data_IF_472723360710
#
_entry.id   IF_472723360710
#
_cell.length_a   1.000
_cell.length_b   1.000
_cell.length_c   1.000
_cell.angle_alpha   90.00
_cell.angle_beta   90.00
_cell.angle_gamma   90.00
#
_symmetry.space_group_name_H-M   'P 1'
#
loop_
_entity.id
_entity.type
_entity.pdbx_description
1 polymer ?
#
# COMPACT_ATOMS: atom_id res chain seq x y z
N UNK A 1 11.31 -4.82 -17.48
CA UNK A 1 10.53 -5.84 -17.04
C UNK A 1 11.05 -7.14 -17.70
N UNK A 2 10.29 -8.46 -17.04
CA UNK A 2 11.20 -9.86 -17.19
C UNK A 2 10.06 -10.66 -17.50
N UNK A 3 10.16 -11.73 -18.21
CA UNK A 3 9.02 -12.44 -18.30
C UNK A 3 9.08 -14.05 -18.19
N UNK A 4 9.47 -14.50 -17.13
CA UNK A 4 10.07 -15.77 -16.79
C UNK A 4 11.19 -15.75 -17.17
N UNK A 5 11.95 -15.68 -18.20
CA UNK A 5 13.29 -15.96 -18.98
C UNK A 5 14.15 -14.89 -18.97
N UNK A 6 16.04 -15.07 -18.94
CA UNK A 6 16.16 -13.72 -19.00
C UNK A 6 16.56 -13.38 -20.55
N UNK A 7 16.13 -13.59 -21.01
CA UNK A 7 16.36 -13.08 -23.23
C UNK A 7 14.89 -12.02 -22.70
N UNK A 8 13.74 -12.69 -21.93
CA UNK A 8 12.76 -11.63 -22.18
C UNK A 8 12.98 -10.03 -21.11
N UNK A 9 14.26 -9.38 -21.27
CA UNK A 9 14.24 -8.91 -20.49
C UNK A 9 14.71 -7.62 -21.26
N UNK A 10 13.34 -6.75 -20.87
CA UNK A 10 12.69 -5.61 -21.93
C UNK A 10 13.55 -4.04 -21.14
N UNK A 11 13.95 -3.23 -21.17
CA UNK A 11 14.52 -1.70 -20.83
C UNK A 11 13.18 -1.15 -21.09
N UNK A 12 12.81 -0.25 -19.71
CA UNK A 12 11.54 0.90 -19.84
C UNK A 12 11.85 2.08 -19.49
N UNK A 13 13.35 1.57 -19.09
CA UNK A 13 14.14 3.84 -18.90
C UNK A 13 13.32 4.69 -20.12
N UNK A 14 13.16 5.68 -19.46
CA UNK A 14 12.58 6.72 -20.84
C UNK A 14 13.36 7.54 -20.88
N UNK A 15 14.29 7.93 -19.62
CA UNK A 15 16.02 8.84 -19.48
C UNK A 15 16.26 9.43 -20.97
N UNK A 16 16.18 11.19 -20.55
CA UNK A 16 16.76 11.91 -21.95
C UNK A 16 17.25 13.06 -21.50
N UNK A 17 17.04 14.12 -22.26
CA UNK A 17 17.11 15.70 -21.90
C UNK A 17 16.21 16.19 -20.89
N UNK A 18 14.98 15.42 -21.08
CA UNK A 18 13.86 16.27 -19.94
C UNK A 18 14.12 15.58 -18.26
N UNK A 19 14.61 14.11 -18.90
CA UNK A 19 14.20 13.26 -17.27
C UNK A 19 15.70 13.08 -16.99
N UNK A 20 16.02 12.57 -15.63
CA UNK A 20 17.29 12.42 -15.08
C UNK A 20 17.35 10.78 -14.57
N UNK A 21 16.20 10.29 -14.11
CA UNK A 21 16.20 8.81 -13.78
C UNK A 21 14.36 8.42 -14.11
N UNK A 22 14.63 6.39 -14.03
CA UNK A 22 13.00 6.56 -13.80
C UNK A 22 13.16 5.46 -12.86
N UNK A 23 12.20 5.49 -11.73
CA UNK A 23 11.95 4.31 -10.87
C UNK A 23 10.80 3.62 -10.65
N UNK A 24 10.25 2.57 -10.75
CA UNK A 24 8.90 1.48 -10.93
C UNK A 24 8.71 1.39 -9.16
N UNK A 25 7.34 1.42 -8.57
CA UNK A 25 6.84 1.50 -7.53
C UNK A 25 6.34 0.43 -7.22
N UNK A 26 5.36 0.19 -8.06
CA UNK A 26 3.83 -0.63 -7.98
C UNK A 26 3.77 -0.92 -9.21
N UNK A 27 3.41 -1.97 -9.54
CA UNK A 27 2.39 -2.60 -10.42
C UNK A 27 1.12 -3.85 -10.49
N UNK A 28 0.38 -3.79 -11.16
CA UNK A 28 -0.35 -4.57 -11.40
C UNK A 28 -1.28 -4.61 -12.75
N UNK A 29 -1.83 -5.69 -13.22
CA UNK A 29 -1.95 -6.30 -14.80
C UNK A 29 -0.90 -5.54 -15.63
N UNK A 30 -1.42 -4.54 -15.92
CA UNK A 30 -0.37 -3.79 -17.15
C UNK A 30 -0.12 -2.68 -16.90
N UNK A 31 0.17 -2.19 -15.92
CA UNK A 31 0.13 -0.81 -14.96
C UNK A 31 2.01 -1.15 -13.91
N UNK A 32 2.65 -0.35 -15.20
CA UNK A 32 3.21 -0.02 -13.63
C UNK A 32 3.55 1.51 -13.28
N UNK A 33 3.79 2.13 -12.53
CA UNK A 33 3.65 3.22 -11.88
C UNK A 33 4.89 3.34 -10.95
N UNK A 34 5.30 4.85 -10.92
CA UNK A 34 6.53 4.96 -10.15
C UNK A 34 6.65 6.73 -10.50
N UNK A 35 7.93 7.19 -10.60
CA UNK A 35 8.31 8.23 -10.69
C UNK A 35 9.81 8.78 -11.66
N UNK A 36 9.90 9.84 -12.34
CA UNK A 36 11.21 10.34 -12.61
C UNK A 36 11.68 11.62 -12.23
N UNK A 37 12.86 12.26 -12.07
CA UNK A 37 13.09 13.25 -11.89
C UNK A 37 13.40 14.44 -13.13
N UNK A 38 13.14 15.52 -13.13
CA UNK A 38 12.76 16.70 -14.45
C UNK A 38 14.00 17.23 -14.51
N UNK A 39 15.15 16.96 -14.84
CA UNK A 39 16.17 17.90 -15.47
C UNK A 39 15.99 19.30 -15.12
N UNK A 40 14.74 19.99 -15.46
CA UNK A 40 13.98 21.14 -15.38
C UNK A 40 13.96 22.01 -14.39
N UNK A 41 13.56 20.93 -13.10
CA UNK A 41 12.80 21.57 -12.16
C UNK A 41 13.77 21.04 -10.82
N UNK A 42 14.63 19.66 -11.20
CA UNK A 42 15.11 18.95 -10.35
C UNK A 42 13.89 17.95 -9.33
N UNK A 43 12.54 17.98 -9.63
CA UNK A 43 11.36 18.18 -8.88
C UNK A 43 10.97 16.34 -9.48
N UNK A 44 10.42 15.59 -8.59
CA UNK A 44 9.93 14.14 -8.81
C UNK A 44 8.59 14.50 -9.69
N UNK A 45 8.56 13.70 -10.50
CA UNK A 45 7.31 13.59 -11.41
C UNK A 45 6.73 12.09 -11.79
N UNK A 46 5.31 11.66 -11.49
CA UNK A 46 4.95 10.87 -11.62
C UNK A 46 4.51 9.64 -12.77
N UNK A 47 4.93 8.85 -13.13
CA UNK A 47 4.56 8.44 -14.30
C UNK A 47 3.99 6.80 -14.27
N UNK A 48 3.31 7.09 -15.47
CA UNK A 48 2.81 5.30 -15.57
C UNK A 48 3.53 5.06 -16.42
N UNK A 49 3.75 3.47 -16.96
CA UNK A 49 4.34 3.19 -17.89
C UNK A 49 3.17 1.90 -18.28
N UNK A 50 3.07 1.43 -19.44
CA UNK A 50 1.89 0.13 -20.00
C UNK A 50 3.38 -1.15 -20.45
N UNK A 51 3.19 -1.91 -19.67
CA UNK A 51 3.94 -3.34 -19.36
C UNK A 51 3.78 -3.95 -21.12
N UNK A 52 2.72 -3.63 -21.53
CA UNK A 52 2.29 -4.21 -23.40
C UNK A 52 3.28 -3.79 -24.04
N UNK A 53 2.68 -2.15 -24.30
CA UNK A 53 3.05 -1.31 -25.36
C UNK A 53 4.36 -0.69 -25.24
N UNK A 54 5.25 -0.89 -23.99
CA UNK A 54 6.10 0.01 -23.33
C UNK A 54 6.18 1.43 -23.33
N UNK A 55 4.99 1.97 -23.76
CA UNK A 55 4.72 3.61 -23.75
C UNK A 55 4.94 3.73 -22.10
N UNK A 56 5.17 4.99 -22.00
CA UNK A 56 5.28 5.73 -20.69
C UNK A 56 4.15 6.75 -20.73
N UNK A 57 3.57 7.31 -20.04
CA UNK A 57 2.84 8.74 -19.75
C UNK A 57 2.77 9.64 -18.35
N UNK A 58 3.25 10.71 -18.31
CA UNK A 58 3.22 11.72 -17.20
C UNK A 58 1.88 11.82 -16.64
N UNK A 59 1.63 11.49 -15.46
CA UNK A 59 0.76 11.86 -14.07
C UNK A 59 1.11 12.71 -13.70
N UNK A 60 2.17 13.87 -13.66
CA UNK A 60 2.24 14.89 -12.60
C UNK A 60 1.32 16.07 -13.32
N UNK A 61 0.31 16.70 -12.54
CA UNK A 61 -0.56 17.81 -12.64
C UNK A 61 -0.46 18.95 -12.98
N UNK A 62 -0.82 19.41 -13.74
CA UNK A 62 -0.50 21.20 -13.97
C UNK A 62 -0.58 21.64 -12.94
N UNK A 63 0.28 22.74 -12.88
CA UNK A 63 0.28 23.91 -11.27
C UNK A 63 1.06 22.57 -10.26
N UNK A 64 1.43 21.60 -10.17
CA UNK A 64 2.45 20.92 -8.99
C UNK A 64 3.86 21.38 -9.08
N UNK A 65 4.19 21.25 -8.19
CA UNK A 65 5.60 21.23 -8.06
C UNK A 65 6.68 19.85 -7.84
N UNK A 66 5.72 18.99 -7.49
CA UNK A 66 5.99 17.82 -7.16
C UNK A 66 4.98 16.63 -7.36
N UNK A 67 5.19 14.98 -7.92
CA UNK A 67 4.17 14.14 -7.65
C UNK A 67 4.90 12.81 -7.78
N UNK A 68 4.43 12.06 -6.73
CA UNK A 68 5.08 10.65 -7.08
C UNK A 68 3.44 9.40 -6.90
N UNK A 69 3.89 8.71 -7.89
CA UNK A 69 3.01 7.44 -7.87
C UNK A 69 3.44 6.28 -7.35
N UNK A 70 2.69 5.74 -6.36
CA UNK A 70 3.30 4.38 -5.52
C UNK A 70 2.68 3.66 -5.58
N UNK A 71 1.32 3.51 -6.00
CA UNK A 71 0.35 2.37 -6.22
C UNK A 71 -0.44 2.87 -7.28
N UNK A 72 -1.12 1.12 -7.80
CA UNK A 72 -1.66 0.88 -9.05
C UNK A 72 -2.42 -0.75 -8.42
N UNK A 73 -3.59 -0.56 -8.83
CA UNK A 73 -4.70 -1.83 -8.80
C UNK A 73 -4.56 -2.42 -10.45
N UNK A 74 -4.23 -1.70 -11.35
CA UNK A 74 -4.08 -2.12 -13.12
C UNK A 74 -4.96 -1.49 -13.75
N UNK A 75 -5.64 -0.45 -12.86
CA UNK A 75 -6.59 0.85 -13.75
C UNK A 75 -6.54 2.04 -13.48
N UNK A 76 -6.74 2.28 -11.80
CA UNK A 76 -5.79 3.35 -11.19
C UNK A 76 -4.54 3.46 -10.96
N UNK A 77 -4.57 4.78 -10.38
CA UNK A 77 -2.85 5.34 -9.73
C UNK A 77 -3.49 6.21 -8.56
N UNK A 78 -2.56 5.35 -7.46
CA UNK A 78 -2.48 5.96 -6.30
C UNK A 78 -1.02 6.51 -5.99
N UNK A 79 -1.17 7.91 -5.11
CA UNK A 79 -0.14 8.20 -4.46
C UNK A 79 -0.05 9.92 -3.78
N UNK A 80 0.83 10.87 -4.63
CA UNK A 80 0.87 12.28 -3.96
C UNK A 80 1.54 13.15 -4.74
N UNK A 81 0.92 14.28 -4.53
CA UNK A 81 1.21 15.72 -5.40
C UNK A 81 1.30 16.61 -4.33
N UNK A 82 2.32 17.80 -4.65
CA UNK A 82 2.24 18.33 -3.98
C UNK A 82 2.36 19.62 -4.93
N UNK A 83 1.17 20.62 -5.00
CA UNK A 83 1.03 21.44 -5.59
C UNK A 83 1.72 23.08 -5.18
N UNK A 84 1.77 23.77 -6.93
CA UNK A 84 3.15 24.77 -6.67
C UNK A 84 2.45 25.86 -5.28
N UNK A 85 3.33 26.75 -4.70
CA UNK A 85 2.80 27.44 -3.55
C UNK A 85 2.57 26.49 -2.71
N UNK A 86 2.70 25.43 -2.09
CA UNK A 86 1.66 24.71 -1.00
C UNK A 86 3.59 24.09 -0.73
N UNK A 87 3.50 23.44 0.69
CA UNK A 87 4.69 23.02 1.61
C UNK A 87 4.47 21.51 1.55
N UNK A 88 3.25 21.31 0.91
CA UNK A 88 3.27 19.84 1.85
C UNK A 88 2.16 18.76 0.93
N UNK A 89 2.37 17.60 1.02
CA UNK A 89 1.74 16.65 0.36
C UNK A 89 -0.08 16.22 0.65
N UNK A 90 -0.66 16.15 -0.69
CA UNK A 90 -1.76 15.88 -0.97
C UNK A 90 -1.83 14.55 -1.56
N UNK A 91 -2.79 13.51 -0.94
CA UNK A 91 -3.29 12.49 -1.73
C UNK A 91 -4.02 12.33 -3.27
N UNK A 92 -3.43 11.31 -3.75
CA UNK A 92 -3.62 12.13 -5.31
C UNK A 92 -4.25 10.61 -5.72
N UNK A 93 -4.88 10.56 -6.97
CA UNK A 93 -5.62 9.31 -7.50
C UNK A 93 -5.25 9.68 -8.85
N UNK A 94 -5.17 8.78 -9.85
CA UNK A 94 -5.57 9.10 -11.09
C UNK A 94 -6.01 8.11 -11.67
N UNK A 95 -6.43 8.84 -13.59
CA UNK A 95 -6.93 7.21 -14.50
C UNK A 95 -5.70 7.22 -15.42
N UNK A 96 -4.82 7.55 -15.69
CA UNK A 96 -4.24 7.13 -16.53
C UNK A 96 -3.34 8.72 -17.31
N UNK A 97 -3.59 9.75 -16.84
CA UNK A 97 -3.20 10.75 -17.20
C UNK A 97 -2.79 12.41 -16.43
N UNK A 98 -2.52 13.25 -16.33
CA UNK A 98 -2.26 14.14 -15.44
C UNK A 98 -3.96 15.12 -15.37
N UNK A 99 -4.30 14.75 -16.26
CA UNK A 99 -5.36 15.69 -16.53
C UNK A 99 -6.96 14.77 -15.86
N UNK A 100 -6.22 13.39 -15.28
CA UNK A 100 -7.76 12.81 -14.49
C UNK A 100 -7.03 12.91 -13.11
N UNK A 101 -6.33 13.66 -12.79
CA UNK A 101 -5.90 13.77 -11.37
C UNK A 101 -7.41 14.12 -10.57
N UNK A 102 -7.57 13.52 -9.70
CA UNK A 102 -8.20 13.60 -8.34
C UNK A 102 -7.62 13.78 -7.08
N UNK A 103 -7.41 15.04 -6.20
CA UNK A 103 -7.32 15.56 -5.07
C UNK A 103 -8.12 14.73 -4.00
N UNK A 104 -7.77 13.72 -2.93
CA UNK A 104 -8.51 13.33 -2.05
C UNK A 104 -7.62 13.75 -1.22
N UNK A 105 -7.49 14.90 -0.76
CA UNK A 105 -6.77 15.59 0.32
C UNK A 105 -8.25 16.25 1.10
N UNK A 106 -8.96 15.97 2.47
CA UNK A 106 -9.70 16.25 3.04
C UNK A 106 -9.61 18.19 3.46
N UNK A 107 -9.86 19.01 4.05
CA UNK A 107 -10.33 19.73 4.23
C UNK A 107 -10.05 19.49 5.87
N UNK A 108 -9.02 20.74 6.43
CA UNK A 108 -8.52 20.42 8.04
C UNK A 108 -7.41 19.76 8.24
N UNK A 109 -7.10 18.76 7.11
CA UNK A 109 -5.53 18.26 7.13
C UNK A 109 -4.04 19.41 6.62
N UNK A 110 -3.23 18.72 7.37
CA UNK A 110 -1.78 19.24 6.70
C UNK A 110 -1.39 18.47 5.66
N UNK A 111 -1.81 17.31 5.99
CA UNK A 111 -0.67 16.52 4.89
C UNK A 111 -1.56 15.34 4.53
N UNK A 112 -1.12 14.95 3.77
CA UNK A 112 -2.18 13.56 3.14
C UNK A 112 -0.91 12.44 2.10
N UNK A 113 -1.80 11.62 1.94
CA UNK A 113 -1.02 10.34 1.05
C UNK A 113 -1.52 9.50 0.86
N UNK A 114 -2.01 8.51 -0.80
CA UNK A 114 -2.24 6.81 -0.83
C UNK A 114 -0.90 6.49 -0.32
N UNK A 115 -1.21 5.26 0.06
CA UNK A 115 0.02 4.11 0.28
C UNK A 115 0.00 2.87 -0.58
N UNK A 116 -1.78 2.38 -1.03
CA UNK A 116 -2.14 1.37 -1.59
C UNK A 116 -3.17 1.50 -2.23
N UNK A 117 -3.52 0.92 -3.46
CA UNK A 117 -5.16 0.58 -4.23
C UNK A 117 -5.07 -0.45 -3.60
N UNK A 118 -6.62 -1.08 -3.96
CA UNK A 118 -7.04 -2.17 -4.13
C UNK A 118 -8.39 -2.61 -5.08
N UNK A 119 -8.12 -3.15 -5.71
CA UNK A 119 -9.39 -3.49 -6.93
C UNK A 119 -11.05 -3.95 -6.33
N UNK A 120 -11.12 -4.30 -5.65
CA UNK A 120 -12.13 -5.12 -4.96
C UNK A 120 -13.24 -4.40 -4.56
N UNK A 121 -14.52 -4.58 -4.96
CA UNK A 121 -15.93 -3.61 -4.11
C UNK A 121 -15.66 -2.21 -4.81
N UNK A 122 -15.34 -2.34 -6.15
CA UNK A 122 -15.19 -0.61 -6.56
C UNK A 122 -13.77 -0.47 -6.52
N UNK A 123 -12.99 -0.38 -5.31
CA UNK A 123 -12.07 -0.19 -5.25
C UNK A 123 -11.80 0.77 -4.14
N UNK A 124 -10.81 0.36 -3.38
CA UNK A 124 -10.52 1.56 -2.51
C UNK A 124 -8.75 1.79 -2.42
N UNK A 125 -8.79 3.39 -1.88
CA UNK A 125 -7.40 3.98 -1.53
C UNK A 125 -6.79 3.60 -0.43
N UNK A 126 -6.07 3.09 0.46
CA UNK A 126 -5.54 3.21 1.74
C UNK A 126 -4.39 3.87 1.78
N UNK A 127 -4.35 4.90 3.03
CA UNK A 127 -3.26 5.83 3.10
C UNK A 127 -3.23 6.71 4.18
N UNK A 128 -2.56 7.85 4.52
CA UNK A 128 -2.62 8.47 5.99
C UNK A 128 -2.86 10.05 5.39
N UNK A 129 -3.66 10.62 6.42
CA UNK A 129 -3.59 12.05 6.66
C UNK A 129 -3.68 12.63 8.18
N UNK A 130 -2.94 13.89 8.82
CA UNK A 130 -2.47 14.33 9.36
C UNK A 130 -2.54 15.65 9.79
N UNK A 131 -3.17 16.17 11.16
CA UNK A 131 -3.28 17.42 11.47
C UNK A 131 -2.34 18.08 12.58
N UNK A 132 -2.09 19.45 11.76
CA UNK A 132 -1.12 19.90 12.47
C UNK A 132 -0.71 19.38 13.58
N UNK A 133 0.56 19.53 13.90
CA UNK A 133 1.28 18.85 15.52
C UNK A 133 0.50 17.64 15.88
N UNK A 134 0.18 16.72 14.87
CA UNK A 134 -0.17 15.28 15.41
C UNK A 134 0.35 14.28 14.87
N UNK A 135 0.06 13.12 15.16
CA UNK A 135 0.68 11.78 14.43
C UNK A 135 0.00 11.69 13.34
N UNK A 136 0.07 11.03 12.17
CA UNK A 136 -0.57 10.77 11.53
C UNK A 136 -1.68 9.44 11.21
N UNK A 137 -2.98 9.70 10.79
CA UNK A 137 -3.74 8.49 10.95
C UNK A 137 -3.96 7.64 10.00
N UNK A 138 -4.53 6.31 10.15
CA UNK A 138 -4.43 5.03 9.04
C UNK A 138 -6.13 6.23 8.35
N UNK A 139 -6.36 5.89 7.06
CA UNK A 139 -7.26 5.78 6.45
C UNK A 139 -7.73 5.35 5.06
N UNK A 140 -9.04 5.41 4.51
CA UNK A 140 -9.64 4.98 3.58
C UNK A 140 -10.35 5.88 2.73
N UNK A 141 -10.32 5.70 1.25
CA UNK A 141 -11.03 6.75 0.58
C UNK A 141 -11.34 5.84 -0.76
N UNK A 142 -13.08 5.90 -0.87
CA UNK A 142 -13.82 5.42 -1.99
C UNK A 142 -13.75 6.60 -3.11
N UNK A 143 -12.65 6.59 -3.93
CA UNK A 143 -12.30 7.78 -5.01
C UNK A 143 -12.79 9.55 -5.05
N UNK A 144 -13.33 9.70 -3.67
CA UNK A 144 -13.22 11.33 -3.36
C UNK A 144 -13.22 11.30 -2.01
N UNK A 145 -12.38 12.57 -2.12
CA UNK A 145 -11.96 13.37 -0.55
C UNK A 145 -13.29 13.06 0.31
N UNK A 146 -14.42 13.30 0.32
CA UNK A 146 -15.23 13.10 0.90
C UNK A 146 -15.83 11.63 1.41
N UNK A 147 -15.17 10.31 0.48
CA UNK A 147 -15.41 9.51 1.15
C UNK A 147 -14.42 9.19 2.42
N UNK A 148 -13.76 9.72 2.42
CA UNK A 148 -12.74 9.55 3.88
C UNK A 148 -13.59 9.04 5.15
N UNK A 149 -13.13 7.47 5.42
CA UNK A 149 -13.01 6.98 6.92
C UNK A 149 -11.61 7.16 7.39
N UNK A 150 -12.07 7.93 9.02
CA UNK A 150 -10.35 7.41 9.48
C UNK A 150 -10.47 5.78 10.39
N UNK A 151 -9.54 5.21 10.14
CA UNK A 151 -9.23 3.47 10.80
C UNK A 151 -8.45 3.96 11.84
N UNK A 152 -8.22 4.66 12.81
CA UNK A 152 -7.48 4.74 13.61
C UNK A 152 -8.50 3.63 14.59
N UNK A 153 -7.50 3.02 15.48
CA UNK A 153 -8.00 1.80 16.13
C UNK A 153 -9.14 2.25 17.16
N UNK A 154 -10.01 1.94 17.55
CA UNK A 154 -10.48 2.35 19.09
C UNK A 154 -10.22 1.63 20.14
N UNK A 155 -9.82 0.38 19.56
CA UNK A 155 -9.61 -0.85 20.57
C UNK A 155 -8.07 -0.45 21.81
N UNK A 156 -8.47 -0.50 22.89
CA UNK A 156 -7.42 -0.26 24.02
C UNK A 156 -6.88 -1.06 23.56
N UNK A 157 -5.59 0.00 24.13
CA UNK A 157 -3.96 -0.54 24.38
C UNK A 157 -3.06 0.09 22.72
N UNK A 158 -4.01 0.43 22.06
CA UNK A 158 -3.31 0.63 20.45
C UNK A 158 -2.90 2.18 20.75
N UNK A 159 -1.41 2.61 20.31
CA UNK A 159 -0.99 3.75 20.48
C UNK A 159 -0.86 4.83 18.94
N UNK A 160 -0.64 3.53 17.90
CA UNK A 160 -0.60 3.95 16.63
C UNK A 160 -0.52 2.93 15.85
N UNK A 161 -1.47 3.31 14.37
CA UNK A 161 -1.62 2.04 13.39
C UNK A 161 -1.15 3.61 12.10
N UNK A 162 -0.75 2.11 11.49
CA UNK A 162 -0.89 2.75 9.62
C UNK A 162 -1.47 1.26 9.02
N UNK A 163 -1.86 1.93 7.76
CA UNK A 163 -2.13 1.21 7.30
C UNK A 163 -1.70 1.22 5.42
N UNK A 164 -1.32 0.02 4.69
CA UNK A 164 -0.40 0.34 3.65
C UNK A 164 -0.79 -0.52 2.30
N UNK A 165 -1.80 -1.58 2.43
CA UNK A 165 -2.00 -2.33 1.57
C UNK A 165 -3.75 -2.96 1.71
N UNK A 166 -4.60 -2.90 0.64
CA UNK A 166 -5.80 -3.29 0.92
C UNK A 166 -5.86 -4.53 -0.67
N UNK A 167 -6.99 -5.11 -0.46
CA UNK A 167 -7.54 -5.91 -1.49
C UNK A 167 -8.82 -4.93 -2.24
N UNK A 168 -9.30 -3.50 -1.68
CA UNK A 168 -10.73 -3.22 -1.94
C UNK A 168 -11.94 -3.02 -0.89
N UNK A 169 -11.30 -4.35 -0.14
CA UNK A 169 -12.47 -4.74 1.11
C UNK A 169 -11.74 -4.94 2.46
N UNK A 170 -10.47 -5.65 2.49
CA UNK A 170 -9.87 -5.92 3.47
C UNK A 170 -8.64 -4.69 3.31
N UNK A 171 -7.96 -4.75 4.61
CA UNK A 171 -7.25 -3.34 4.51
C UNK A 171 -6.10 -3.93 5.64
N UNK A 172 -4.88 -3.73 5.21
CA UNK A 172 -3.57 -4.42 5.81
C UNK A 172 -2.31 -3.09 6.29
N UNK A 173 -1.85 -3.51 7.32
CA UNK A 173 -0.70 -2.81 8.11
C UNK A 173 -0.52 -3.15 8.99
N UNK A 174 -0.08 -2.18 9.89
CA UNK A 174 0.55 -2.26 11.45
C UNK A 174 -0.24 -1.55 12.33
N UNK A 175 0.02 -1.84 13.66
CA UNK A 175 -0.24 -1.01 15.08
C UNK A 175 0.95 -1.41 16.04
N UNK A 176 0.86 -0.51 16.88
CA UNK A 176 1.99 -0.08 18.38
C UNK A 176 0.80 -0.31 19.41
N UNK A 177 0.91 -1.96 19.62
CA UNK A 177 0.55 -2.22 20.90
C UNK A 177 1.66 -1.73 22.09
N UNK A 178 0.63 -1.59 22.96
CA UNK A 178 1.44 -1.27 24.99
C UNK A 178 1.93 -2.59 24.93
N UNK A 179 1.87 -3.81 24.66
CA UNK A 179 1.90 -4.79 25.51
C UNK A 179 2.84 -5.26 24.75
N UNK A 180 2.36 -5.48 23.49
CA UNK A 180 3.43 -6.30 22.55
C UNK A 180 4.21 -5.82 21.26
N UNK A 181 4.24 -4.14 21.16
CA UNK A 181 4.74 -3.51 20.05
C UNK A 181 4.19 -3.52 18.86
N UNK A 182 4.90 -3.72 17.96
CA UNK A 182 4.80 -3.34 16.54
C UNK A 182 4.14 -4.77 15.97
N UNK A 183 2.85 -4.95 16.22
CA UNK A 183 2.21 -5.68 15.57
C UNK A 183 1.63 -5.37 13.81
N UNK A 184 1.52 -6.94 12.85
CA UNK A 184 0.56 -6.95 11.65
C UNK A 184 -0.55 -6.90 11.96
N UNK A 185 -1.44 -5.69 11.72
CA UNK A 185 -3.15 -5.98 11.59
C UNK A 185 -3.86 -5.71 10.74
N UNK A 186 -5.25 -6.07 10.40
CA UNK A 186 -6.03 -6.11 9.43
C UNK A 186 -7.21 -5.12 10.09
N UNK A 187 -7.44 -4.74 9.17
CA UNK A 187 -9.69 -3.84 9.34
C UNK A 187 -9.83 -4.64 8.02
N UNK A 188 -10.73 -5.35 8.76
CA UNK A 188 -12.01 -6.24 7.78
C UNK A 188 -12.87 -5.52 6.98
N UNK A 189 -13.31 -4.28 7.26
CA UNK A 189 -13.96 -2.79 6.79
C UNK A 189 -13.31 -1.64 7.07
N UNK A 190 -14.23 -1.22 6.08
CA UNK A 190 -14.03 0.59 6.29
C UNK A 190 -13.94 1.03 7.78
N UNK A 191 -13.86 0.51 9.19
CA UNK A 191 -14.37 1.13 10.34
C UNK A 191 -13.35 0.66 11.13
N UNK A 192 -13.07 1.68 11.84
CA UNK A 192 -11.96 1.43 12.61
C UNK A 192 -11.80 0.71 13.99
N UNK A 193 -13.20 -0.34 14.00
CA UNK A 193 -13.43 -1.15 15.14
C UNK A 193 -13.50 -2.70 14.94
N UNK A 194 -13.16 -2.50 13.27
CA UNK A 194 -12.94 -4.18 12.45
C UNK A 194 -11.37 -4.41 12.77
N UNK A 195 -10.41 -4.13 13.24
CA UNK A 195 -9.19 -4.22 13.28
C UNK A 195 -9.06 -5.70 13.85
N UNK A 196 -8.09 -6.54 13.69
CA UNK A 196 -7.70 -7.45 14.03
C UNK A 196 -6.04 -7.84 14.19
N UNK A 197 -5.52 -8.44 15.17
CA UNK A 197 -4.03 -8.71 15.58
C UNK A 197 -3.74 -9.86 15.10
N UNK A 198 -2.98 -9.68 13.67
CA UNK A 198 -1.83 -10.75 12.96
C UNK A 198 -1.45 -11.32 13.97
N UNK A 199 -0.62 -10.30 14.52
CA UNK A 199 0.80 -11.14 15.42
C UNK A 199 0.09 -11.98 16.45
N UNK A 200 -0.69 -12.19 17.32
CA UNK A 200 -1.60 -13.19 17.87
C UNK A 200 -1.51 -14.33 17.27
N UNK A 201 -1.51 -14.94 16.12
CA UNK A 201 -1.36 -15.94 15.25
C UNK A 201 0.13 -16.76 15.33
N UNK A 202 1.24 -16.36 15.79
CA UNK A 202 2.20 -16.28 15.54
C UNK A 202 3.08 -17.24 16.49
N UNK A 203 1.83 -17.11 17.90
CA UNK A 203 2.83 -17.75 18.94
C UNK A 203 3.48 -16.23 20.06
N UNK A 204 3.84 -17.51 20.88
CA UNK A 204 4.44 -15.84 22.08
C UNK A 204 6.17 -15.94 22.05
N UNK A 205 6.57 -16.65 20.92
CA UNK A 205 8.03 -16.74 20.70
C UNK A 205 8.62 -15.50 19.82
N UNK A 206 7.39 -14.77 19.69
CA UNK A 206 7.54 -13.65 18.27
C UNK A 206 7.76 -12.08 19.63
N UNK A 207 8.38 -11.08 18.96
CA UNK A 207 8.09 -9.82 19.54
C UNK A 207 7.68 -9.08 18.48
N UNK A 208 7.57 -8.98 17.53
CA UNK A 208 6.87 -7.79 16.45
C UNK A 208 6.68 -8.43 15.39
N UNK A 209 5.61 -8.03 14.20
CA UNK A 209 5.35 -8.12 12.97
C UNK A 209 5.11 -7.31 12.22
N UNK A 210 5.04 -6.95 11.04
CA UNK A 210 4.72 -6.12 10.23
C UNK A 210 3.84 -6.67 9.02
N UNK A 211 2.92 -6.12 7.99
CA UNK A 211 2.40 -6.47 6.73
C UNK A 211 3.42 -5.83 5.69
N UNK A 212 3.72 -6.10 4.56
CA UNK A 212 4.14 -6.21 3.75
C UNK A 212 3.57 -6.21 2.32
N UNK A 213 2.12 -6.85 2.15
CA UNK A 213 1.31 -6.89 1.09
C UNK A 213 0.22 -7.79 1.38
N UNK A 214 -0.92 -7.85 0.74
CA UNK A 214 -2.38 -8.54 1.09
C UNK A 214 -2.82 -8.71 -0.45
N UNK A 215 -3.61 -9.84 -1.02
CA UNK A 215 -4.17 -10.42 -2.13
C UNK A 215 -5.56 -11.03 -1.53
N UNK A 216 -6.05 -10.91 -2.51
CA UNK A 216 -7.39 -12.00 -2.26
C UNK A 216 -7.51 -12.87 -3.79
N UNK A 217 -7.41 -14.18 -3.49
CA UNK A 217 -7.14 -15.28 -4.66
C UNK A 217 -9.00 -15.99 -3.76
N UNK A 218 -10.24 -15.51 -4.75
CA UNK A 218 -11.24 -16.36 -4.55
C UNK A 218 -12.13 -15.91 -3.36
N UNK A 219 -11.98 -16.94 -2.21
CA UNK A 219 -12.31 -16.56 -0.98
C UNK A 219 -11.03 -16.58 0.13
N UNK A 220 -9.74 -16.66 -0.51
CA UNK A 220 -8.75 -16.52 0.64
C UNK A 220 -8.25 -15.30 0.65
N UNK A 221 -7.88 -14.81 1.68
CA UNK A 221 -6.64 -13.98 1.75
C UNK A 221 -5.58 -14.36 1.69
N UNK A 222 -4.30 -13.42 1.41
CA UNK A 222 -3.05 -14.08 1.28
C UNK A 222 -2.03 -12.94 1.85
N UNK A 223 -1.54 -12.79 2.93
CA UNK A 223 -1.18 -11.43 3.98
C UNK A 223 0.34 -12.12 4.12
N UNK A 224 1.25 -11.47 3.24
CA UNK A 224 2.30 -11.41 2.79
C UNK A 224 3.40 -10.72 4.15
N UNK A 225 4.39 -11.17 5.39
CA UNK A 225 4.89 -9.98 5.81
C UNK A 225 6.12 -10.77 6.53
N UNK A 226 6.86 -9.80 7.87
CA UNK A 226 8.01 -10.02 8.40
C UNK A 226 7.24 -10.40 10.01
N UNK A 227 8.22 -10.81 10.55
CA UNK A 227 7.96 -11.15 12.12
C UNK A 227 9.58 -11.23 12.46
N UNK A 228 9.82 -10.91 14.15
CA UNK A 228 11.18 -10.91 14.87
C UNK A 228 10.45 -11.96 15.76
N UNK A 229 11.51 -12.98 15.92
CA UNK A 229 11.77 -13.81 17.53
C UNK A 229 12.61 -12.78 18.29
N UNK A 230 11.67 -12.86 20.05
CA UNK A 230 12.82 -12.58 20.68
C UNK A 230 14.54 -13.11 20.98
N UNK A 231 14.73 -14.31 20.37
CA UNK A 231 16.04 -15.01 20.40
C UNK A 231 16.54 -15.06 19.52
N UNK A 232 15.59 -14.40 18.13
CA UNK A 232 16.77 -14.24 16.97
C UNK A 232 16.38 -12.78 16.07
N UNK A 233 17.34 -11.31 15.95
CA UNK A 233 17.08 -10.42 15.86
C UNK A 233 16.46 -9.83 14.31
N UNK A 234 17.00 -11.21 13.86
CA UNK A 234 16.62 -11.31 12.31
C UNK A 234 15.31 -11.29 11.78
N UNK A 235 14.46 -10.17 10.78
CA UNK A 235 13.40 -10.52 10.75
C UNK A 235 13.65 -11.67 9.52
N UNK A 236 11.75 -12.08 10.22
CA UNK A 236 11.36 -13.49 8.80
C UNK A 236 10.69 -13.51 8.33
N UNK A 237 10.66 -14.08 7.14
CA UNK A 237 9.09 -14.28 6.07
C UNK A 237 8.06 -14.68 6.67
N UNK A 238 6.92 -14.15 7.04
CA UNK A 238 5.48 -15.30 7.48
C UNK A 238 4.61 -14.94 6.31
N UNK A 239 4.23 -15.72 6.34
CA UNK A 239 2.51 -15.77 5.80
C UNK A 239 1.60 -15.80 6.34
N UNK A 240 0.25 -15.07 6.45
CA UNK A 240 -1.18 -15.81 7.12
C UNK A 240 -2.01 -16.04 5.90
N UNK A 241 -2.76 -16.82 6.13
CA UNK A 241 -3.97 -17.56 5.33
C UNK A 241 -5.06 -17.07 5.72
N UNK A 242 -6.36 -16.74 5.67
CA UNK A 242 -7.44 -16.25 5.73
C UNK A 242 -8.24 -17.25 5.28
N UNK A 243 -9.07 -18.10 5.20
CA UNK A 243 -9.82 -19.06 4.11
C UNK A 243 -11.60 -18.65 4.58
N UNK A 244 -12.48 -19.11 3.43
CA UNK A 244 -13.73 -18.96 3.32
C UNK A 244 -14.41 -17.08 3.67
N UNK A 245 -13.14 -16.43 3.57
CA UNK A 245 -14.08 -14.74 3.52
C UNK A 245 -15.12 -14.62 2.62
N UNK A 246 -16.19 -14.23 3.46
CA UNK A 246 -17.32 -14.47 2.76
C UNK A 246 -17.22 -13.25 1.52
N UNK A 247 -18.32 -13.59 0.55
CA UNK A 247 -18.41 -12.85 -0.38
C UNK A 247 -18.65 -11.19 -0.20
N UNK A 248 -17.79 -10.20 -1.24
CA UNK A 248 -18.08 -8.84 -0.82
C UNK A 248 -19.77 -9.01 -0.41
N UNK A 249 -19.71 -7.72 0.79
CA UNK A 249 -21.71 -7.46 1.49
C UNK A 249 -21.80 -8.18 2.59
N UNK A 250 -20.81 -9.18 2.78
CA UNK A 250 -21.39 -10.02 3.77
C UNK A 250 -20.54 -10.26 5.03
N UNK A 251 -19.72 -9.18 6.23
CA UNK A 251 -19.17 -9.01 7.25
C UNK A 251 -19.64 -9.63 8.41
N UNK A 252 -19.48 -11.41 8.59
CA UNK A 252 -19.59 -11.52 10.06
C UNK A 252 -18.77 -13.12 9.77
N UNK A 253 -17.80 -13.02 10.12
CA UNK A 253 -16.34 -13.88 10.07
C UNK A 253 -15.86 -14.61 11.28
N UNK A 254 -16.01 -16.08 11.35
CA UNK A 254 -15.45 -16.54 12.14
C UNK A 254 -13.99 -16.67 11.67
N UNK A 255 -13.14 -16.27 12.54
CA UNK A 255 -11.79 -16.26 12.16
C UNK A 255 -10.82 -17.19 12.67
N UNK A 256 -10.74 -18.26 11.94
CA UNK A 256 -9.42 -19.18 11.67
C UNK A 256 -8.69 -19.27 11.18
N UNK A 257 -7.30 -18.67 11.39
CA UNK A 257 -5.89 -18.47 10.52
C UNK A 257 -4.70 -19.75 10.82
N UNK A 258 -4.31 -19.97 9.86
CA UNK A 258 -3.73 -21.45 9.73
C UNK A 258 -2.49 -20.52 9.44
N UNK A 259 -1.09 -20.83 10.43
CA UNK A 259 0.49 -20.02 10.22
C UNK A 259 1.33 -21.17 9.35
N UNK A 260 1.44 -20.75 8.01
CA UNK A 260 2.40 -21.72 7.21
C UNK A 260 4.01 -20.86 7.28
N UNK A 261 4.85 -21.44 8.38
CA UNK A 261 6.17 -21.13 8.84
C UNK A 261 7.23 -21.85 7.69
N UNK A 262 7.67 -21.34 6.48
CA UNK A 262 8.22 -22.34 5.81
C UNK A 262 9.68 -22.19 6.03
N UNK A 263 10.00 -23.28 6.85
CA UNK A 263 11.52 -23.48 7.08
C UNK A 263 12.60 -23.90 6.31
N UNK A 264 13.12 -23.31 4.96
CA UNK A 264 14.05 -24.10 4.40
C UNK A 264 14.99 -25.42 4.89
N UNK A 265 14.43 -26.80 4.95
CA UNK A 265 15.73 -27.90 5.06
C UNK A 265 16.88 -27.35 3.90
N UNK A 266 18.24 -27.23 4.52
CA UNK A 266 19.14 -27.13 4.09
C UNK A 266 19.10 -29.06 3.71
N UNK A 267 19.33 -29.27 2.35
CA UNK A 267 19.31 -30.44 2.04
C UNK A 267 20.89 -30.23 1.93
N UNK A 268 21.67 -30.65 2.64
CA UNK A 268 23.11 -31.11 2.39
C UNK A 268 22.91 -33.17 1.62
N UNK A 269 23.18 -32.79 0.48
CA UNK A 269 23.22 -33.82 -0.72
C UNK A 269 24.55 -34.63 0.04
N UNK A 270 24.75 -36.10 -0.15
CA UNK A 270 25.78 -36.62 0.64
C UNK A 270 27.05 -36.38 0.11
#
# INVERSE_FOLDING_TARGET
>A
MWHGTAESFVDLDFTNAQYLSSQARATAGNQIVGETISRVTGSNIAVLWDATTRAWTILHPAGSRWSDAVATDGVRQGGRVMPAGQSEFRAALWFGSAASYVDLHPPGYVRSQVHGLGADGGGAQVGSIQVAGQIERPVVWRGTMQSLVDLTPTAPGIRNAQVFATTGLVHAGHAVFQTTGLNAVLWLADDPASIVNLHRFLGSGWTSSTVAAITRVDDTLYIAGRATRANHPREMAVSWVIRNVPAPGTLALPLAAAVLAHRRRRTTRP
#
